data_IF_819227479373
#
_entry.id   IF_819227479373
#
_cell.length_a   1.000
_cell.length_b   1.000
_cell.length_c   1.000
_cell.angle_alpha   90.00
_cell.angle_beta   90.00
_cell.angle_gamma   90.00
#
_symmetry.space_group_name_H-M   'P 1'
#
loop_
_entity.id
_entity.type
_entity.pdbx_description
1 polymer ?
#
# COMPACT_ATOMS: atom_id res chain seq x y z
N UNK A 1 -9.76 -7.81 -6.93
CA UNK A 1 -8.68 -7.88 -7.45
C UNK A 1 -7.72 -7.21 -5.85
N UNK A 2 -7.31 -7.81 -5.29
CA UNK A 2 -6.69 -7.44 -3.95
C UNK A 2 -5.00 -6.47 -3.94
N UNK A 3 -5.00 -5.83 -3.51
CA UNK A 3 -4.14 -4.46 -3.05
C UNK A 3 -3.90 -3.72 -2.18
N UNK A 4 -4.88 -3.82 -1.37
CA UNK A 4 -5.14 -2.69 0.00
C UNK A 4 -4.45 -2.16 0.93
N UNK A 5 -3.80 -0.85 0.68
CA UNK A 5 -2.90 -0.76 1.76
C UNK A 5 -3.66 -0.49 3.02
N UNK A 6 -2.59 -0.92 3.92
CA UNK A 6 -3.76 -0.36 6.25
C UNK A 6 -2.31 0.63 6.59
N UNK A 7 -3.03 1.59 7.32
CA UNK A 7 -1.53 2.16 8.13
C UNK A 7 -2.53 2.08 9.48
N UNK A 8 -1.19 1.66 10.09
CA UNK A 8 -1.34 1.43 11.75
C UNK A 8 -0.50 2.26 12.51
N UNK A 9 -1.17 2.93 13.82
CA UNK A 9 -0.40 3.78 14.48
C UNK A 9 0.96 3.03 15.43
N UNK A 10 1.69 3.51 16.18
CA UNK A 10 2.21 2.68 16.94
C UNK A 10 2.02 1.92 17.80
N UNK A 11 0.88 1.63 18.46
CA UNK A 11 -0.04 0.65 18.69
C UNK A 11 -0.16 -0.58 18.20
N UNK A 12 -0.25 -0.37 17.16
CA UNK A 12 -0.64 -1.85 15.68
C UNK A 12 -2.29 -1.34 15.68
N UNK A 13 -2.74 -0.08 16.16
CA UNK A 13 -4.06 0.23 15.96
C UNK A 13 -4.41 0.76 14.23
N UNK A 14 -5.61 0.23 13.63
CA UNK A 14 -5.72 0.66 12.23
C UNK A 14 -6.00 2.09 12.55
N UNK A 15 -5.44 2.60 11.61
CA UNK A 15 -5.93 4.45 11.65
C UNK A 15 -6.52 4.76 9.93
N UNK A 16 -6.03 3.82 9.07
CA UNK A 16 -6.69 4.14 7.90
C UNK A 16 -6.36 2.96 6.75
N UNK A 17 -7.27 2.54 5.74
CA UNK A 17 -7.28 1.73 5.11
C UNK A 17 -7.48 2.21 3.37
N UNK A 18 -6.78 2.04 2.26
CA UNK A 18 -7.35 3.15 1.02
C UNK A 18 -6.66 1.59 0.05
N UNK A 19 -7.31 1.68 -1.75
CA UNK A 19 -6.84 0.77 -2.49
C UNK A 19 -6.09 2.22 -3.40
N UNK A 20 -5.45 2.19 -4.12
CA UNK A 20 -4.69 3.17 -4.91
C UNK A 20 -5.56 2.71 -6.08
N UNK A 21 -6.45 3.58 -6.89
CA UNK A 21 -7.28 2.98 -7.77
C UNK A 21 -7.31 3.28 -9.28
N UNK A 22 -6.10 4.41 -9.71
CA UNK A 22 -5.85 4.98 -10.10
C UNK A 22 -4.58 5.67 -10.37
N UNK A 23 -3.67 5.71 -11.71
CA UNK A 23 -2.79 5.62 -12.24
C UNK A 23 -1.78 7.08 -11.37
N UNK A 24 -1.03 7.12 -10.93
CA UNK A 24 -0.63 7.97 -9.77
C UNK A 24 -1.03 8.58 -8.83
N UNK A 25 -1.91 7.47 -8.03
CA UNK A 25 -2.92 8.45 -6.60
C UNK A 25 -1.78 7.93 -6.10
N UNK A 26 -1.51 8.35 -4.89
CA UNK A 26 -0.21 8.84 -4.06
C UNK A 26 -0.71 8.08 -2.69
N UNK A 27 0.10 7.57 -1.94
CA UNK A 27 -0.19 7.77 -0.28
C UNK A 27 1.51 7.97 0.30
N UNK A 28 1.23 9.43 0.88
CA UNK A 28 2.88 10.14 1.67
C UNK A 28 2.61 9.45 3.09
N UNK A 29 3.92 8.79 3.67
CA UNK A 29 4.06 8.03 5.14
C UNK A 29 4.90 8.88 5.46
N UNK A 30 4.64 9.02 6.84
CA UNK A 30 5.88 9.40 7.70
C UNK A 30 6.63 7.85 8.45
N UNK A 31 7.22 7.23 7.70
CA UNK A 31 7.73 5.94 8.03
C UNK A 31 8.45 5.72 9.67
N UNK A 32 8.54 6.60 10.22
CA UNK A 32 9.31 6.41 11.65
C UNK A 32 7.88 6.66 12.66
N UNK A 33 6.64 7.04 12.20
CA UNK A 33 5.51 7.34 12.72
C UNK A 33 4.19 5.87 12.74
N UNK A 34 4.52 4.71 11.88
CA UNK A 34 3.52 4.57 11.55
C UNK A 34 3.87 3.29 10.73
N UNK A 35 3.21 2.09 11.00
CA UNK A 35 3.84 0.81 10.28
C UNK A 35 2.42 0.69 9.15
N UNK A 36 3.22 0.18 7.85
CA UNK A 36 1.99 0.19 6.31
C UNK A 36 2.25 -1.23 6.09
N UNK A 37 0.82 -2.00 5.74
CA UNK A 37 1.52 -2.91 4.81
C UNK A 37 0.68 -2.74 3.62
N UNK A 38 0.86 -3.75 2.72
CA UNK A 38 -0.39 -4.31 1.58
C UNK A 38 -0.73 -5.59 1.26
N UNK A 39 -2.12 -6.18 1.16
CA UNK A 39 -2.68 -6.71 1.00
C UNK A 39 -1.97 -7.73 -0.49
N UNK A 40 -2.26 -9.24 -0.11
CA UNK A 40 -1.42 -9.65 -1.46
C UNK A 40 -2.70 -9.48 -2.86
N UNK A 41 -1.87 -9.39 -3.89
CA UNK A 41 -2.34 -9.48 -4.99
C UNK A 41 -3.17 -10.54 -5.42
N UNK A 42 -4.23 -10.72 -5.72
CA UNK A 42 -5.16 -11.90 -5.85
C UNK A 42 -5.92 -11.60 -7.83
N UNK A 43 -5.49 -12.80 -8.30
CA UNK A 43 -5.89 -12.50 -9.73
C UNK A 43 -7.31 -12.88 -9.53
N UNK A 44 -8.20 -11.46 -10.28
CA UNK A 44 -10.02 -11.89 -10.66
C UNK A 44 -10.26 -12.87 -11.35
N UNK A 45 -8.94 -13.14 -12.49
CA UNK A 45 -9.34 -14.32 -13.26
C UNK A 45 -8.14 -15.33 -12.84
N UNK A 46 -8.41 -16.54 -12.27
CA UNK A 46 -7.23 -17.25 -11.79
C UNK A 46 -6.78 -18.08 -12.98
N UNK A 47 -7.03 -18.20 -14.69
CA UNK A 47 -6.62 -18.35 -15.51
C UNK A 47 -6.01 -17.46 -16.11
N UNK A 48 -5.46 -16.15 -15.40
CA UNK A 48 -4.68 -15.22 -16.06
C UNK A 48 -3.95 -14.46 -14.85
N UNK A 49 -2.45 -13.72 -15.59
CA UNK A 49 -1.74 -13.49 -14.08
C UNK A 49 -2.41 -11.95 -14.14
N UNK A 50 -2.34 -11.46 -12.72
CA UNK A 50 -2.53 -10.32 -12.96
C UNK A 50 -1.23 -9.43 -11.74
N UNK A 51 -1.06 -8.14 -12.31
CA UNK A 51 -0.11 -7.33 -11.82
C UNK A 51 -0.47 -6.17 -11.50
N UNK A 52 0.57 -5.51 -10.17
CA UNK A 52 0.27 -3.62 -9.35
C UNK A 52 1.50 -3.12 -9.64
N UNK A 53 1.60 -2.60 -10.87
CA UNK A 53 3.14 -1.47 -10.47
C UNK A 53 2.72 -0.38 -9.42
N UNK A 54 3.98 -0.04 -9.07
CA UNK A 54 4.25 0.94 -8.06
C UNK A 54 5.75 1.54 -8.05
N UNK A 55 5.50 2.87 -7.75
CA UNK A 55 7.14 3.44 -7.67
C UNK A 55 7.28 4.11 -5.99
N UNK A 56 7.92 3.40 -5.44
CA UNK A 56 8.65 3.86 -3.75
C UNK A 56 9.44 4.70 -3.90
N UNK A 57 9.45 5.85 -3.39
CA UNK A 57 10.28 6.77 -3.48
C UNK A 57 10.39 7.09 -1.56
N UNK A 58 11.67 6.79 -1.12
CA UNK A 58 12.33 7.23 -0.18
C UNK A 58 13.02 8.14 0.19
N UNK A 59 12.58 9.15 0.91
CA UNK A 59 13.44 10.37 1.72
C UNK A 59 13.96 10.35 2.70
N UNK A 60 15.72 10.11 2.75
CA UNK A 60 16.04 10.12 3.84
C UNK A 60 17.25 11.29 4.30
N UNK A 61 17.24 11.52 5.40
CA UNK A 61 18.30 12.73 6.30
C UNK A 61 19.83 11.78 5.51
N UNK A 62 20.42 13.09 5.59
CA UNK A 62 21.88 12.96 4.93
C UNK A 62 22.60 12.68 5.96
#
# INVERSE_FOLDING_TARGET
>A
AEGVTSIHDATRQEIGRFTLMHPLDAAFVDDGRVYHGVTPVMPIDPARPAYRDVLVVTFRRA
#
